data_IF_682295440630
#
_entry.id   IF_682295440630
#
_cell.length_a   1.000
_cell.length_b   1.000
_cell.length_c   1.000
_cell.angle_alpha   90.00
_cell.angle_beta   90.00
_cell.angle_gamma   90.00
#
_symmetry.space_group_name_H-M   'P 1'
#
loop_
_entity.id
_entity.type
_entity.pdbx_description
1 polymer ?
#
# COMPACT_ATOMS: atom_id res chain seq x y z
N UNK A 1 -16.51 -50.05 -14.12
CA UNK A 1 -16.35 -49.47 -14.95
C UNK A 1 -16.04 -47.80 -13.98
N UNK A 2 -14.96 -48.35 -13.82
CA UNK A 2 -14.38 -46.80 -12.85
C UNK A 2 -13.80 -46.38 -13.22
N UNK A 3 -13.82 -44.69 -13.64
CA UNK A 3 -13.01 -43.77 -14.04
C UNK A 3 -12.53 -43.06 -12.89
N UNK A 4 -11.56 -43.36 -12.59
CA UNK A 4 -10.44 -42.55 -11.81
C UNK A 4 -9.72 -41.83 -12.20
N UNK A 5 -10.26 -40.83 -12.41
CA UNK A 5 -9.02 -39.53 -12.81
C UNK A 5 -8.02 -38.84 -11.93
N UNK A 6 -7.22 -39.68 -11.51
CA UNK A 6 -5.83 -39.31 -11.09
C UNK A 6 -5.35 -38.03 -11.11
N UNK A 7 -5.65 -36.90 -10.88
CA UNK A 7 -5.33 -35.57 -10.90
C UNK A 7 -3.83 -35.60 -10.44
N UNK A 8 -2.59 -35.10 -11.86
CA UNK A 8 -1.15 -35.51 -11.24
C UNK A 8 -1.35 -34.19 -9.98
N UNK A 9 -0.64 -34.48 -8.62
CA UNK A 9 -0.41 -34.19 -8.15
C UNK A 9 1.10 -33.09 -8.65
N UNK A 10 0.36 -31.69 -8.20
CA UNK A 10 1.46 -30.44 -8.39
C UNK A 10 2.73 -30.55 -7.44
N UNK A 11 3.86 -31.29 -7.64
CA UNK A 11 4.91 -31.00 -7.02
C UNK A 11 5.92 -29.63 -6.79
N UNK A 12 5.37 -29.62 -5.22
CA UNK A 12 5.53 -28.06 -5.18
C UNK A 12 7.05 -28.27 -4.73
N UNK A 13 7.91 -27.88 -5.66
CA UNK A 13 9.02 -27.47 -4.84
C UNK A 13 9.19 -26.17 -4.30
N UNK A 14 9.55 -26.52 -2.94
CA UNK A 14 9.17 -25.48 -1.75
C UNK A 14 10.23 -24.21 -2.04
N UNK A 15 9.79 -23.41 -2.63
CA UNK A 15 10.58 -22.04 -2.71
C UNK A 15 9.76 -21.11 -1.45
N UNK A 16 10.56 -20.77 -0.63
CA UNK A 16 10.58 -20.04 0.08
C UNK A 16 10.06 -19.09 -0.32
N UNK A 17 8.75 -18.64 0.35
CA UNK A 17 8.03 -17.42 -0.24
C UNK A 17 8.78 -16.35 0.17
N UNK A 18 9.00 -15.00 -0.85
CA UNK A 18 9.21 -13.98 -0.68
C UNK A 18 8.61 -13.07 0.46
N UNK A 19 9.49 -12.65 1.27
CA UNK A 19 9.01 -11.60 2.86
C UNK A 19 8.43 -10.53 1.77
N UNK A 20 7.02 -9.97 2.25
CA UNK A 20 6.40 -8.57 1.86
C UNK A 20 6.05 -7.85 3.12
N UNK A 21 6.85 -6.48 3.44
CA UNK A 21 6.45 -6.08 4.03
C UNK A 21 5.53 -5.10 3.92
N UNK A 22 4.37 -4.64 4.21
CA UNK A 22 3.06 -3.23 4.39
C UNK A 22 3.89 -2.40 5.14
N UNK A 23 4.01 -1.15 5.28
CA UNK A 23 4.23 0.17 5.76
C UNK A 23 3.71 1.29 5.94
N UNK A 24 3.15 1.53 6.98
CA UNK A 24 2.26 2.50 7.08
C UNK A 24 2.23 3.89 7.29
N UNK A 25 2.48 4.85 7.17
CA UNK A 25 3.18 6.29 8.04
C UNK A 25 2.02 6.79 7.94
N UNK A 26 1.52 6.95 9.36
CA UNK A 26 0.55 7.82 9.73
C UNK A 26 0.45 9.49 9.81
N UNK A 27 -0.43 9.85 8.63
CA UNK A 27 -0.59 11.32 8.85
C UNK A 27 0.24 11.72 7.13
N UNK A 28 1.11 10.81 6.99
CA UNK A 28 2.02 11.05 5.55
C UNK A 28 1.17 11.36 4.25
N UNK A 29 0.88 12.58 3.76
CA UNK A 29 0.17 12.91 2.90
C UNK A 29 1.33 13.76 1.58
N UNK A 30 0.85 13.72 0.41
CA UNK A 30 1.84 14.35 -0.36
C UNK A 30 0.47 15.44 -1.12
N UNK A 31 1.82 16.33 -1.19
CA UNK A 31 1.50 17.75 -1.03
C UNK A 31 3.21 18.34 -2.49
N UNK A 32 2.27 19.25 -3.37
CA UNK A 32 3.91 19.73 -3.98
C UNK A 32 4.06 21.15 -3.55
N UNK A 33 3.39 21.98 -2.75
CA UNK A 33 3.57 23.14 -2.10
C UNK A 33 4.67 22.48 -1.20
N UNK A 34 5.58 23.34 -1.14
CA UNK A 34 7.08 23.03 -0.06
C UNK A 34 6.88 24.30 1.33
N UNK A 35 5.63 24.86 1.14
CA UNK A 35 4.93 26.13 2.28
C UNK A 35 4.74 25.10 2.90
N UNK A 36 4.80 25.35 4.45
CA UNK A 36 4.08 24.70 5.82
C UNK A 36 3.87 23.47 5.45
N UNK A 37 4.82 22.54 4.78
CA UNK A 37 5.27 20.70 4.46
C UNK A 37 6.11 20.37 4.80
N UNK A 38 5.60 19.68 6.55
CA UNK A 38 6.71 19.35 7.24
C UNK A 38 7.12 17.96 6.70
N UNK A 39 7.10 17.43 5.74
CA UNK A 39 7.59 15.97 4.73
C UNK A 39 8.34 16.22 3.85
N UNK A 40 7.95 17.78 2.91
CA UNK A 40 8.60 18.36 1.84
C UNK A 40 9.64 19.01 2.29
N UNK A 41 9.75 19.51 3.33
CA UNK A 41 10.93 20.50 4.26
C UNK A 41 11.90 19.55 5.08
N UNK A 42 11.28 17.98 5.69
CA UNK A 42 12.58 17.46 5.96
C UNK A 42 13.43 16.50 5.72
N UNK A 43 14.35 15.75 6.49
CA UNK A 43 15.72 15.21 5.45
C UNK A 43 15.26 13.41 6.03
N UNK A 44 14.16 12.66 4.77
CA UNK A 44 13.84 11.68 4.46
C UNK A 44 14.34 10.91 3.67
N UNK A 45 15.79 10.22 3.95
CA UNK A 45 16.57 9.79 2.58
C UNK A 45 16.22 8.52 1.90
N UNK A 46 15.76 7.73 3.42
CA UNK A 46 14.91 6.55 3.17
C UNK A 46 13.65 6.47 2.37
N UNK A 47 12.74 7.88 2.72
CA UNK A 47 11.55 7.84 1.94
C UNK A 47 11.94 8.13 0.16
N UNK A 48 12.71 8.78 0.31
CA UNK A 48 13.37 9.70 -0.64
C UNK A 48 13.89 8.06 -1.84
N UNK A 49 14.50 7.49 -0.93
CA UNK A 49 14.90 6.47 -2.24
C UNK A 49 14.05 5.54 -2.53
N UNK A 50 12.98 5.06 -1.88
CA UNK A 50 11.90 4.66 -1.95
C UNK A 50 11.13 4.49 -3.22
N UNK A 51 10.94 6.13 -3.57
CA UNK A 51 10.42 7.35 -4.32
C UNK A 51 10.85 7.13 -5.78
N UNK A 52 11.72 6.45 -5.75
CA UNK A 52 12.77 6.42 -7.54
C UNK A 52 12.36 4.70 -7.86
N UNK A 53 11.77 3.43 -6.70
CA UNK A 53 11.08 2.56 -7.21
C UNK A 53 9.68 3.02 -8.23
N UNK A 54 8.84 2.15 -8.66
CA UNK A 54 7.55 2.51 -9.36
C UNK A 54 6.49 2.90 -8.02
N UNK A 55 6.04 3.62 -7.99
CA UNK A 55 5.05 4.18 -6.93
C UNK A 55 3.93 4.69 -7.96
N UNK A 56 2.85 4.52 -6.84
CA UNK A 56 1.27 5.28 -7.21
C UNK A 56 0.98 6.13 -6.00
N UNK A 57 -0.23 7.40 -6.39
CA UNK A 57 -1.17 7.84 -5.27
C UNK A 57 -2.32 7.24 -5.22
N UNK A 58 -2.60 6.91 -3.75
CA UNK A 58 -3.86 6.58 -3.15
C UNK A 58 -4.95 7.43 -3.24
N UNK A 59 -5.92 7.92 -3.01
CA UNK A 59 -7.12 8.54 -2.73
C UNK A 59 -7.63 8.37 -1.42
N UNK A 60 -7.03 8.36 0.00
CA UNK A 60 -7.71 8.50 1.33
C UNK A 60 -8.76 8.81 1.68
N UNK A 61 -9.55 9.81 1.25
CA UNK A 61 -10.63 10.23 1.65
C UNK A 61 -11.60 10.65 1.12
N UNK A 62 -12.84 11.81 1.62
CA UNK A 62 -13.80 11.55 1.09
C UNK A 62 -14.80 10.09 0.68
N UNK A 63 -15.24 9.95 -0.74
CA UNK A 63 -15.93 8.80 -0.97
C UNK A 63 -15.16 7.66 -1.37
N UNK A 64 -14.00 7.94 -1.76
CA UNK A 64 -13.32 6.89 -2.09
C UNK A 64 -12.93 5.66 -0.73
N UNK A 65 -13.03 6.40 -0.17
CA UNK A 65 -12.93 5.85 1.51
C UNK A 65 -14.10 5.36 2.11
N UNK A 66 -15.14 5.97 1.65
CA UNK A 66 -16.77 5.47 1.87
C UNK A 66 -17.26 7.38 3.07
N UNK A 67 -16.37 7.88 3.04
CA UNK A 67 -16.98 9.35 3.78
C UNK A 67 -17.75 10.01 2.96
N UNK A 68 -18.42 10.83 3.16
CA UNK A 68 -19.23 12.24 2.60
C UNK A 68 -18.14 13.13 1.95
N UNK A 69 -18.39 13.52 0.80
CA UNK A 69 -17.57 14.07 -0.21
C UNK A 69 -16.71 15.44 0.58
N UNK A 70 -15.46 15.41 0.22
CA UNK A 70 -14.69 16.82 1.00
C UNK A 70 -14.51 16.52 2.44
N UNK A 71 -14.74 15.37 2.89
CA UNK A 71 -14.20 14.79 4.25
C UNK A 71 -12.78 14.42 4.16
N UNK A 72 -12.22 14.96 5.07
CA UNK A 72 -10.65 14.47 5.18
C UNK A 72 -10.65 12.62 5.38
N UNK A 73 -9.68 11.99 5.85
CA UNK A 73 -9.27 10.99 5.56
C UNK A 73 -8.77 11.08 7.34
N UNK A 74 -9.65 9.43 7.88
CA UNK A 74 -8.52 9.16 9.34
C UNK A 74 -7.96 7.98 9.27
N UNK A 75 -7.43 8.05 10.53
CA UNK A 75 -6.56 6.72 10.88
C UNK A 75 -7.87 5.19 11.28
N UNK A 76 -9.10 5.41 11.43
CA UNK A 76 -10.10 4.42 11.66
C UNK A 76 -10.53 3.92 10.26
N UNK A 77 -10.99 4.82 9.62
CA UNK A 77 -11.40 4.54 7.79
C UNK A 77 -10.20 4.06 7.21
N UNK A 78 -9.16 4.73 7.08
CA UNK A 78 -8.35 4.16 6.35
C UNK A 78 -7.37 2.38 6.69
N UNK A 79 -7.76 1.92 7.70
CA UNK A 79 -7.33 0.69 8.31
C UNK A 79 -8.53 -0.56 8.03
N UNK A 80 -9.45 -0.10 7.57
CA UNK A 80 -10.61 -0.98 7.75
C UNK A 80 -10.96 -1.45 6.16
#
# INVERSE_FOLDING_TARGET
MALSSTFPRQTSGTATPRPVMLVILDGWGWREDAADNAIRQSKTPSFDRLLQAPYAFLRTHGLDVGLPEGQMGNSEVGHT
#
